data_IF_283200882416
#
_entry.id   IF_283200882416
#
_cell.length_a   1.000
_cell.length_b   1.000
_cell.length_c   1.000
_cell.angle_alpha   90.00
_cell.angle_beta   90.00
_cell.angle_gamma   90.00
#
_symmetry.space_group_name_H-M   'P 1'
#
loop_
_entity.id
_entity.type
_entity.pdbx_description
1 polymer ?
#
# COMPACT_ATOMS: atom_id res chain seq x y z
N UNK A 1 -7.42 -5.98 -19.14
CA UNK A 1 -6.07 -5.18 -19.03
C UNK A 1 -6.50 -3.71 -18.99
N UNK A 2 -5.78 -3.04 -17.75
CA UNK A 2 -5.78 -1.30 -17.63
C UNK A 2 -5.11 -1.14 -18.90
N UNK A 3 -5.70 -0.12 -19.40
CA UNK A 3 -5.32 0.86 -20.54
C UNK A 3 -3.84 1.86 -19.79
N UNK A 4 -3.17 2.15 -21.10
CA UNK A 4 -1.95 3.35 -20.61
C UNK A 4 -2.45 4.37 -19.93
N UNK A 5 -3.64 4.94 -20.40
CA UNK A 5 -4.36 6.05 -19.79
C UNK A 5 -4.36 5.67 -18.20
N UNK A 6 -5.14 4.88 -17.78
CA UNK A 6 -5.59 4.53 -16.59
C UNK A 6 -4.42 4.29 -15.59
N UNK A 7 -3.39 3.80 -16.50
CA UNK A 7 -2.19 3.12 -15.57
C UNK A 7 -1.41 4.64 -14.82
N UNK A 8 -1.38 5.48 -16.16
CA UNK A 8 -0.54 6.98 -15.94
C UNK A 8 -1.11 8.36 -14.87
N UNK A 9 -2.55 8.17 -15.39
CA UNK A 9 -3.58 9.10 -14.92
C UNK A 9 -3.73 8.67 -12.77
N UNK A 10 -3.63 10.12 -12.34
CA UNK A 10 -4.17 9.57 -10.63
C UNK A 10 -5.64 10.53 -11.08
N UNK A 11 -6.90 9.95 -10.48
CA UNK A 11 -7.59 10.42 -10.18
C UNK A 11 -8.11 10.78 -8.75
N UNK A 12 -7.98 12.04 -7.81
CA UNK A 12 -8.22 11.97 -6.58
C UNK A 12 -9.60 12.45 -6.40
N UNK A 13 -10.63 12.28 -6.96
CA UNK A 13 -11.82 12.68 -6.86
C UNK A 13 -12.76 11.78 -5.91
N UNK A 14 -12.77 11.87 -4.56
CA UNK A 14 -13.54 10.61 -3.99
C UNK A 14 -14.49 10.84 -4.23
N UNK A 15 -15.90 9.85 -5.06
CA UNK A 15 -17.07 9.85 -4.75
C UNK A 15 -17.40 9.46 -3.45
N UNK A 16 -18.37 10.68 -3.27
CA UNK A 16 -19.44 10.72 -1.72
C UNK A 16 -19.15 9.73 -0.83
N UNK A 17 -18.36 9.61 0.16
CA UNK A 17 -18.61 8.23 0.80
C UNK A 17 -17.84 7.87 1.65
N UNK A 18 -18.09 7.15 2.96
CA UNK A 18 -16.76 6.99 3.81
C UNK A 18 -16.52 5.69 3.39
N UNK A 19 -15.23 5.40 3.51
CA UNK A 19 -14.60 4.22 3.47
C UNK A 19 -14.55 3.83 4.12
N UNK A 20 -14.01 4.15 5.66
CA UNK A 20 -13.57 2.95 7.00
C UNK A 20 -15.13 2.24 7.00
N UNK A 21 -14.70 0.61 7.02
CA UNK A 21 -15.70 0.18 7.87
C UNK A 21 -14.72 -0.13 9.55
N UNK A 22 -13.51 0.28 9.62
CA UNK A 22 -13.18 0.84 10.86
C UNK A 22 -12.72 1.98 10.95
N UNK A 23 -12.43 2.97 12.13
CA UNK A 23 -12.24 4.60 11.75
C UNK A 23 -10.90 4.05 12.22
N UNK A 24 -9.96 4.61 12.02
CA UNK A 24 -8.51 4.72 12.66
C UNK A 24 -8.41 6.19 13.61
N UNK A 25 -7.38 5.33 14.12
CA UNK A 25 -6.85 6.29 15.37
C UNK A 25 -5.72 7.25 14.91
N UNK A 26 -5.90 8.69 15.83
CA UNK A 26 -4.86 9.28 15.01
C UNK A 26 -3.83 8.77 15.72
N UNK A 27 -2.35 9.01 14.69
CA UNK A 27 -1.28 7.79 14.96
C UNK A 27 -0.02 9.09 14.29
N UNK A 28 1.21 9.42 15.37
CA UNK A 28 1.82 9.68 14.46
C UNK A 28 2.79 8.83 13.90
N UNK A 29 3.66 9.33 12.40
CA UNK A 29 4.29 8.30 11.89
C UNK A 29 5.17 8.12 12.44
N UNK A 30 5.63 7.14 12.73
CA UNK A 30 7.51 6.71 12.93
C UNK A 30 8.09 6.10 11.70
N UNK A 31 9.19 6.56 11.10
CA UNK A 31 9.74 6.39 10.06
C UNK A 31 10.53 5.64 10.90
N UNK A 32 11.03 4.31 10.36
CA UNK A 32 12.73 3.75 10.98
C UNK A 32 13.52 3.68 9.43
N UNK A 33 14.96 3.15 9.27
CA UNK A 33 15.12 2.93 8.78
C UNK A 33 15.01 1.28 8.04
N UNK A 34 15.53 1.26 7.22
CA UNK A 34 15.52 -0.23 6.26
C UNK A 34 15.49 -1.51 7.38
N UNK A 35 14.37 -2.32 7.31
CA UNK A 35 14.90 -3.80 8.20
C UNK A 35 14.84 -4.69 7.02
N UNK A 36 16.24 -5.35 7.10
CA UNK A 36 16.47 -6.72 6.14
C UNK A 36 15.64 -7.79 6.31
N UNK A 37 14.62 -7.47 7.81
CA UNK A 37 13.35 -8.70 7.79
C UNK A 37 12.73 -8.59 6.76
N UNK A 38 12.26 -7.03 6.61
CA UNK A 38 10.86 -6.72 5.35
C UNK A 38 10.53 -7.72 4.69
N UNK A 39 11.81 -8.28 3.55
CA UNK A 39 11.47 -9.41 2.87
C UNK A 39 11.10 -10.43 2.94
N UNK A 40 11.46 -11.27 4.17
CA UNK A 40 11.25 -12.54 4.79
C UNK A 40 10.20 -12.47 5.47
N UNK A 41 9.46 -11.33 6.12
CA UNK A 41 8.30 -11.28 6.73
C UNK A 41 7.12 -11.43 5.40
N UNK A 42 7.21 -10.40 4.21
CA UNK A 42 6.27 -9.89 3.34
C UNK A 42 6.62 -11.86 2.68
N UNK A 43 7.37 -12.65 2.94
CA UNK A 43 7.54 -13.91 2.12
C UNK A 43 6.62 -14.31 2.49
N UNK A 44 6.32 -14.88 3.76
CA UNK A 44 5.33 -15.52 5.07
C UNK A 44 4.02 -15.12 5.04
N UNK A 45 3.73 -13.58 5.11
CA UNK A 45 2.76 -13.24 5.03
C UNK A 45 1.47 -13.61 3.65
N UNK A 46 2.94 -13.78 2.46
CA UNK A 46 2.33 -14.47 0.58
C UNK A 46 2.12 -15.68 0.88
N UNK A 47 2.83 -16.44 1.96
CA UNK A 47 2.74 -17.49 1.26
C UNK A 47 1.46 -18.16 2.66
N UNK A 48 1.62 -17.65 3.63
CA UNK A 48 -0.04 -17.97 4.64
C UNK A 48 -1.26 -17.64 3.58
N UNK A 49 -1.33 -16.13 2.78
CA UNK A 49 -2.08 -16.01 1.72
C UNK A 49 -2.92 -16.88 1.16
N UNK A 50 -1.51 -17.58 0.47
CA UNK A 50 -1.61 -18.34 -0.58
C UNK A 50 -2.76 -19.86 0.00
N UNK A 51 -1.91 -20.29 1.16
CA UNK A 51 -2.66 -21.19 2.02
C UNK A 51 -3.67 -20.92 2.04
N UNK A 52 -4.57 -19.99 2.71
CA UNK A 52 -5.67 -19.48 2.94
C UNK A 52 -6.70 -19.30 2.10
N UNK A 53 -6.48 -18.89 0.50
CA UNK A 53 -7.55 -18.67 -0.18
C UNK A 53 -7.21 -19.26 -1.37
N UNK A 54 -5.76 -20.26 -1.42
CA UNK A 54 -5.45 -21.41 -2.79
C UNK A 54 -5.62 -20.77 -3.95
N UNK A 55 -6.33 -21.05 -4.98
CA UNK A 55 -6.74 -20.72 -6.28
C UNK A 55 -7.86 -19.07 -6.19
N UNK A 56 -8.38 -18.52 -5.03
CA UNK A 56 -8.86 -17.53 -5.29
C UNK A 56 -7.92 -16.42 -4.87
N UNK A 57 -6.19 -16.45 -4.67
CA UNK A 57 -5.90 -15.46 -4.75
C UNK A 57 -4.47 -15.60 -6.21
N UNK A 58 -5.02 -14.79 -6.92
CA UNK A 58 -4.69 -15.40 -8.69
C UNK A 58 -3.30 -14.40 -8.19
N UNK A 59 -2.96 -13.30 -7.30
CA UNK A 59 -2.00 -12.58 -7.58
C UNK A 59 -1.37 -12.57 -6.23
N UNK A 60 -0.19 -12.51 -5.37
CA UNK A 60 0.57 -11.56 -4.51
C UNK A 60 1.84 -11.28 -4.48
N UNK A 61 1.79 -9.96 -4.33
CA UNK A 61 2.88 -9.41 -4.44
C UNK A 61 3.11 -8.19 -3.13
N UNK A 62 4.61 -8.21 -2.63
CA UNK A 62 5.04 -7.10 -1.76
C UNK A 62 5.21 -5.82 -2.39
N UNK A 63 4.66 -5.10 -2.12
CA UNK A 63 4.86 -3.53 -2.36
C UNK A 63 4.89 -2.31 -1.19
N UNK A 64 4.81 -0.97 -1.52
CA UNK A 64 5.14 -0.24 -0.72
C UNK A 64 6.27 0.03 -0.41
N UNK A 65 6.82 0.79 0.25
CA UNK A 65 7.97 0.89 1.10
C UNK A 65 8.91 0.08 1.55
N UNK A 66 8.42 -0.98 2.29
CA UNK A 66 9.00 -1.24 2.59
C UNK A 66 9.68 -3.11 1.26
N UNK A 67 8.69 -2.76 0.77
CA UNK A 67 9.50 -3.55 -0.28
C UNK A 67 10.68 -3.15 -1.46
N UNK A 68 11.25 -1.94 -0.47
CA UNK A 68 12.73 -1.09 -1.66
C UNK A 68 13.81 -1.05 -0.49
N UNK A 69 14.98 -2.46 -1.26
CA UNK A 69 16.24 -2.19 0.19
C UNK A 69 16.37 -0.75 0.12
N UNK A 70 16.71 -0.41 1.52
CA UNK A 70 17.64 0.90 1.74
C UNK A 70 16.75 2.01 2.12
N UNK A 71 15.19 1.99 1.47
CA UNK A 71 13.90 2.98 2.10
C UNK A 71 13.72 3.25 3.36
N UNK A 72 14.19 4.39 4.18
CA UNK A 72 13.02 3.83 5.09
C UNK A 72 11.84 3.96 5.34
N UNK A 73 10.89 3.58 5.84
CA UNK A 73 9.01 3.40 5.99
C UNK A 73 8.93 3.27 7.50
N UNK A 74 7.13 3.15 7.42
CA UNK A 74 6.71 3.34 8.31
C UNK A 74 6.70 1.41 8.53
N UNK A 75 7.24 0.94 9.34
CA UNK A 75 7.16 -0.80 9.89
C UNK A 75 5.80 -1.67 9.27
N UNK A 76 5.17 -1.34 8.43
CA UNK A 76 4.30 -1.95 8.19
C UNK A 76 4.70 -2.38 6.49
N UNK A 77 4.11 -3.96 6.34
CA UNK A 77 4.18 -4.15 4.84
C UNK A 77 3.01 -4.39 4.34
N UNK A 78 3.17 -3.82 3.57
CA UNK A 78 2.12 -3.92 2.15
C UNK A 78 2.25 -4.54 1.39
N UNK A 79 1.06 -5.61 0.93
CA UNK A 79 0.74 -6.48 0.17
C UNK A 79 -0.18 -6.09 -0.77
N UNK A 80 -0.09 -6.25 -2.43
CA UNK A 80 -1.16 -6.30 -3.10
C UNK A 80 -1.33 -8.08 -3.45
N UNK A 81 -3.45 -8.09 -3.31
CA UNK A 81 -3.83 -9.51 -3.34
C UNK A 81 -4.63 -9.21 -4.81
N UNK A 82 -4.30 -9.71 -5.54
CA UNK A 82 -5.43 -9.66 -6.56
C UNK A 82 -6.59 -10.96 -6.26
N UNK A 83 -7.80 -11.06 -6.45
CA UNK A 83 -8.90 -11.94 -6.58
C UNK A 83 -9.40 -11.75 -8.00
N UNK A 84 -10.30 -12.65 -8.06
CA UNK A 84 -10.99 -12.68 -9.37
C UNK A 84 -11.62 -11.10 -9.65
N UNK A 85 -12.63 -10.80 -8.00
CA UNK A 85 -13.55 -10.26 -8.03
C UNK A 85 -13.78 -9.50 -6.51
N UNK A 86 -13.10 -8.35 -6.78
CA UNK A 86 -12.80 -7.73 -5.09
C UNK A 86 -14.48 -7.26 -4.16
N UNK A 87 -15.25 -7.28 -5.47
CA UNK A 87 -16.75 -6.84 -4.88
C UNK A 87 -17.44 -8.88 -3.48
N UNK A 88 -16.50 -9.77 -4.50
CA UNK A 88 -16.97 -11.05 -4.02
C UNK A 88 -16.49 -11.19 -2.46
N UNK A 89 -16.82 -10.36 -1.90
CA UNK A 89 -16.54 -10.19 -0.35
C UNK A 89 -16.91 -11.54 0.32
N UNK A 90 -18.04 -12.37 -0.05
CA UNK A 90 -18.94 -13.87 0.73
C UNK A 90 -17.14 -14.32 0.32
N UNK A 91 -16.72 -14.59 -0.57
CA UNK A 91 -15.63 -15.54 -1.38
C UNK A 91 -14.05 -15.57 -0.11
N UNK A 92 -14.31 -14.44 0.58
CA UNK A 92 -12.42 -14.66 0.81
C UNK A 92 -12.26 -13.66 2.58
N UNK A 93 -13.71 -12.89 3.21
CA UNK A 93 -13.45 -11.86 4.03
C UNK A 93 -13.50 -13.09 4.65
N UNK A 94 -14.09 -13.62 5.37
CA UNK A 94 -14.32 -14.64 6.21
C UNK A 94 -13.12 -15.35 6.64
N UNK A 95 -12.47 -15.78 5.64
CA UNK A 95 -11.51 -17.01 5.34
C UNK A 95 -9.91 -15.88 6.16
N UNK A 96 -10.14 -14.57 5.97
CA UNK A 96 -9.05 -13.15 6.53
C UNK A 96 -9.22 -13.21 7.27
N UNK A 97 -10.87 -13.35 7.78
CA UNK A 97 -11.16 -12.99 9.40
C UNK A 97 -10.75 -13.71 10.46
N UNK A 98 -11.28 -14.87 10.26
CA UNK A 98 -10.16 -15.61 11.01
C UNK A 98 -9.05 -16.24 11.46
N UNK A 99 -8.32 -16.12 9.85
CA UNK A 99 -6.91 -15.60 10.05
C UNK A 99 -6.29 -14.17 10.94
N UNK A 100 -7.12 -13.40 11.36
CA UNK A 100 -7.13 -12.16 12.04
C UNK A 100 -6.35 -11.23 10.93
N UNK A 101 -7.14 -11.34 9.94
CA UNK A 101 -6.90 -9.93 9.03
C UNK A 101 -8.03 -9.20 8.92
N UNK A 102 -7.93 -7.89 9.16
CA UNK A 102 -9.31 -7.42 9.57
C UNK A 102 -9.67 -6.49 8.72
N UNK A 103 -10.60 -6.25 7.87
CA UNK A 103 -11.35 -5.54 6.57
C UNK A 103 -11.67 -4.38 7.31
N UNK A 104 -10.65 -3.29 6.80
CA UNK A 104 -11.00 -1.71 7.41
C UNK A 104 -11.11 -0.66 6.85
N UNK A 105 -11.72 -1.39 5.07
CA UNK A 105 -11.75 0.12 4.21
C UNK A 105 -12.39 -0.61 3.03
N UNK A 106 -13.58 -0.46 2.35
CA UNK A 106 -14.14 -0.25 1.33
C UNK A 106 -14.38 1.05 0.42
N UNK A 107 -13.26 0.87 -0.60
CA UNK A 107 -13.57 1.90 -1.69
C UNK A 107 -13.74 1.55 -3.09
N UNK A 108 -15.09 1.46 -3.18
CA UNK A 108 -15.84 1.19 -4.38
C UNK A 108 -15.57 2.17 -5.61
N UNK A 109 -15.08 3.24 -5.02
CA UNK A 109 -14.92 4.61 -6.33
C UNK A 109 -13.44 3.76 -7.01
N UNK A 110 -12.61 3.82 -6.11
CA UNK A 110 -11.40 4.02 -6.22
C UNK A 110 -10.98 1.47 -6.63
N UNK A 111 -11.21 1.26 -7.43
CA UNK A 111 -10.98 0.61 -8.50
C UNK A 111 -11.63 -0.83 -7.53
N UNK A 112 -12.75 -0.92 -7.03
CA UNK A 112 -12.97 -1.66 -5.70
C UNK A 112 -12.48 -1.91 -4.80
N UNK A 113 -11.63 -0.95 -4.36
CA UNK A 113 -10.33 -1.81 -3.07
C UNK A 113 -11.01 -1.76 -2.25
N UNK A 114 -10.63 -3.08 -1.29
CA UNK A 114 -10.50 -3.43 -0.04
C UNK A 114 -9.47 -3.51 1.03
N UNK A 115 -9.30 -3.12 1.78
CA UNK A 115 -7.67 -3.17 2.99
C UNK A 115 -8.10 -3.92 3.96
N UNK A 116 -7.41 -4.65 4.23
CA UNK A 116 -7.38 -5.58 5.30
C UNK A 116 -5.94 -4.89 5.99
N UNK A 117 -5.76 -5.28 7.38
CA UNK A 117 -5.06 -4.91 8.29
C UNK A 117 -5.08 -6.46 9.16
N UNK A 118 -3.65 -6.66 9.28
CA UNK A 118 -2.73 -7.67 10.38
C UNK A 118 -1.98 -6.93 10.88
N UNK A 119 -1.42 -8.32 11.69
CA UNK A 119 -0.30 -7.79 13.00
C UNK A 119 -0.44 -6.79 14.06
N UNK A 120 0.68 -6.65 14.82
CA UNK A 120 0.72 -5.55 15.88
C UNK A 120 0.88 -4.66 15.56
N UNK A 121 -0.43 -3.47 15.93
CA UNK A 121 -0.45 -1.96 15.31
C UNK A 121 -0.32 -1.46 16.48
N UNK A 122 0.48 0.05 16.64
CA UNK A 122 0.33 1.14 17.49
C UNK A 122 -0.76 1.87 17.79
N UNK A 123 -1.57 1.41 16.34
CA UNK A 123 -2.50 3.13 16.28
C UNK A 123 -3.60 2.41 15.60
N UNK A 124 -4.20 1.07 16.35
CA UNK A 124 -5.00 0.81 15.83
C UNK A 124 -6.29 0.26 16.95
N UNK A 125 -7.71 0.99 17.05
CA UNK A 125 -8.85 0.47 17.19
C UNK A 125 -9.02 -1.15 17.33
N UNK A 126 -8.18 -1.87 16.20
CA UNK A 126 -8.43 -3.23 16.05
C UNK A 126 -7.26 -3.56 16.60
N UNK A 127 -7.63 -4.69 17.66
CA UNK A 127 -6.43 -5.42 18.90
C UNK A 127 -5.52 -6.40 17.88
N UNK A 128 -4.40 -6.46 18.64
CA UNK A 128 -3.59 -7.25 18.05
C UNK A 128 -4.24 -8.53 17.21
N UNK A 129 -3.70 -8.45 15.66
CA UNK A 129 -5.01 -9.51 14.87
C UNK A 129 -4.71 -10.97 14.70
N UNK A 130 -3.19 -11.01 14.68
CA UNK A 130 -2.66 -12.36 14.52
C UNK A 130 -1.21 -12.70 15.26
N UNK A 131 -1.02 -11.47 15.80
CA UNK A 131 0.42 -11.08 16.50
C UNK A 131 1.81 -11.23 15.46
N UNK A 132 1.40 -10.90 14.03
CA UNK A 132 2.60 -11.21 12.91
C UNK A 132 2.74 -9.56 13.04
N UNK A 133 3.63 -9.59 11.68
CA UNK A 133 4.26 -7.99 11.54
C UNK A 133 2.98 -7.06 10.76
N UNK A 134 3.19 -6.30 11.23
CA UNK A 134 2.17 -4.84 11.08
C UNK A 134 2.09 -4.99 9.43
N UNK A 135 0.65 -4.99 8.76
CA UNK A 135 0.59 -5.38 7.59
C UNK A 135 -0.63 -5.17 6.67
N UNK A 136 -0.50 -4.46 5.88
CA UNK A 136 -1.53 -3.90 4.64
C UNK A 136 -2.18 -4.71 3.48
N UNK A 137 -3.11 -5.65 3.99
CA UNK A 137 -3.64 -6.08 2.03
C UNK A 137 -4.79 -5.61 1.38
N UNK A 138 -4.01 -4.75 0.38
CA UNK A 138 -4.85 -4.22 -0.63
C UNK A 138 -5.34 -5.30 -1.62
N UNK A 139 -6.99 -5.19 -1.28
CA UNK A 139 -7.36 -6.44 -2.45
C UNK A 139 -8.34 -5.61 -3.68
N UNK A 140 -7.80 -6.26 -4.93
CA UNK A 140 -8.12 -5.44 -6.53
C UNK A 140 -8.97 -6.63 -6.71
N UNK A 141 -9.60 -6.47 -8.04
CA UNK A 141 -9.56 -7.36 -9.19
C UNK A 141 -8.55 -7.10 -10.20
N UNK A 142 -8.10 -8.71 -11.19
CA UNK A 142 -7.17 -8.35 -11.85
C UNK A 142 -6.90 -6.92 -12.97
N UNK A 143 -7.91 -6.40 -13.21
CA UNK A 143 -7.84 -5.13 -14.19
C UNK A 143 -7.30 -3.46 -13.38
N UNK A 144 -7.14 -4.09 -12.12
CA UNK A 144 -6.79 -2.64 -11.45
C UNK A 144 -6.18 -2.19 -11.91
N UNK A 145 -5.74 -0.46 -12.35
CA UNK A 145 -4.72 0.04 -12.78
C UNK A 145 -3.45 -0.22 -11.36
N UNK A 146 -4.32 -0.27 -10.36
CA UNK A 146 -2.97 0.13 -9.22
C UNK A 146 -2.00 -1.06 -9.07
N UNK A 147 -2.61 -2.14 -9.06
CA UNK A 147 -1.42 -2.88 -9.26
C UNK A 147 -0.24 -3.03 -10.39
N UNK A 148 -0.59 -2.52 -11.39
CA UNK A 148 0.58 -2.13 -12.08
C UNK A 148 1.42 -0.78 -12.03
N UNK A 149 1.09 0.13 -11.24
CA UNK A 149 1.46 1.44 -10.64
C UNK A 149 2.05 0.93 -9.57
N UNK A 150 1.51 0.31 -8.17
CA UNK A 150 2.27 -0.05 -7.38
C UNK A 150 3.61 -0.69 -8.13
N UNK A 151 3.89 -2.18 -8.23
CA UNK A 151 4.80 -2.61 -8.82
C UNK A 151 5.73 -1.42 -9.29
N UNK A 152 5.17 -0.99 -10.57
CA UNK A 152 6.29 -0.13 -11.57
C UNK A 152 7.25 1.21 -10.53
N UNK A 153 6.70 1.81 -9.35
CA UNK A 153 6.99 2.58 -8.45
C UNK A 153 8.08 1.58 -7.55
N UNK A 154 7.65 0.82 -7.05
CA UNK A 154 8.24 -0.13 -5.87
C UNK A 154 9.96 -0.78 -7.32
N UNK A 155 9.38 -1.22 -8.18
CA UNK A 155 11.17 -2.00 -9.28
C UNK A 155 11.75 -0.34 -9.49
N UNK A 156 10.65 0.85 -10.12
CA UNK A 156 11.92 2.02 -10.24
C UNK A 156 12.77 2.45 -9.07
N UNK A 157 12.39 2.85 -7.91
CA UNK A 157 13.28 3.25 -6.69
C UNK A 157 14.21 1.90 -6.14
N UNK A 158 13.98 0.54 -6.75
CA UNK A 158 14.62 -0.15 -6.46
C UNK A 158 16.23 -0.16 -7.29
N UNK A 159 15.89 0.48 -8.54
CA UNK A 159 16.93 0.75 -9.52
C UNK A 159 17.70 2.31 -9.74
N UNK A 160 16.50 3.28 -9.25
CA UNK A 160 16.97 4.32 -9.26
C UNK A 160 17.24 4.86 -7.90
N UNK A 161 18.58 5.07 -7.53
CA UNK A 161 19.13 5.42 -6.33
C UNK A 161 18.71 7.00 -5.93
N UNK A 162 18.60 7.75 -7.14
CA UNK A 162 18.27 8.86 -6.85
C UNK A 162 17.14 9.32 -6.48
N UNK A 163 15.77 9.05 -6.90
CA UNK A 163 14.58 9.11 -6.92
C UNK A 163 14.63 8.07 -5.64
N UNK A 164 15.22 7.27 -5.56
CA UNK A 164 15.12 6.74 -3.53
C UNK A 164 15.70 7.68 -2.52
N UNK A 165 16.46 8.23 -3.11
CA UNK A 165 16.93 9.14 -1.70
C UNK A 165 16.01 10.07 -1.66
N UNK A 166 15.42 11.06 -3.07
CA UNK A 166 14.25 11.92 -2.67
C UNK A 166 13.05 11.64 -2.25
N UNK A 167 12.53 10.29 -2.56
CA UNK A 167 11.34 9.87 -1.72
C UNK A 167 11.72 9.51 -0.51
N UNK A 168 12.85 8.82 0.08
CA UNK A 168 13.53 9.25 1.30
C UNK A 168 13.17 9.84 2.24
N UNK A 169 13.81 10.94 1.35
CA UNK A 169 13.93 13.13 2.21
C UNK A 169 12.56 13.39 2.02
N UNK A 170 11.88 13.31 1.33
CA UNK A 170 10.44 13.63 1.54
C UNK A 170 9.49 13.16 2.22
N UNK A 171 9.86 11.89 2.78
CA UNK A 171 8.84 11.12 3.33
C UNK A 171 9.77 11.18 5.41
N UNK A 172 10.85 11.80 5.13
CA UNK A 172 11.14 12.48 6.59
C UNK A 172 10.77 13.82 7.27
N UNK A 173 10.92 14.67 5.83
CA UNK A 173 10.43 15.73 5.84
C UNK A 173 8.83 15.75 6.47
N UNK A 174 7.87 14.78 5.76
CA UNK A 174 7.10 14.95 6.25
C UNK A 174 6.72 14.34 7.27
N UNK A 175 7.24 13.29 8.05
CA UNK A 175 7.20 12.99 9.20
C UNK A 175 7.23 13.86 10.51
N UNK A 176 8.62 14.83 9.84
CA UNK A 176 9.02 15.80 11.18
C UNK A 176 8.13 17.08 11.22
N UNK A 177 7.21 17.08 10.44
CA UNK A 177 6.23 18.17 10.15
C UNK A 177 5.02 17.90 10.92
N UNK A 178 4.41 16.58 10.88
CA UNK A 178 3.01 16.20 11.72
C UNK A 178 3.26 16.75 13.41
N UNK A 179 4.36 17.45 13.83
CA UNK A 179 4.42 17.84 15.07
C UNK A 179 3.60 19.49 14.92
N UNK A 180 3.43 20.26 13.80
CA UNK A 180 3.21 21.38 13.69
C UNK A 180 1.94 21.75 12.67
N UNK A 181 0.62 21.44 12.90
CA UNK A 181 -0.53 21.33 12.49
C UNK A 181 -0.64 21.90 10.83
N UNK A 182 -0.26 23.43 10.97
CA UNK A 182 -0.38 24.09 9.67
C UNK A 182 0.59 23.55 8.71
N UNK A 183 1.86 23.25 9.16
CA UNK A 183 3.40 22.27 8.14
C UNK A 183 2.35 21.13 7.65
N UNK A 184 1.79 20.81 8.41
CA UNK A 184 1.49 18.95 8.28
C UNK A 184 0.66 18.95 6.72
N UNK A 185 -0.34 20.12 6.06
CA UNK A 185 -0.87 20.13 4.89
C UNK A 185 -0.01 20.49 3.84
N UNK A 186 1.01 21.15 3.81
CA UNK A 186 2.03 21.91 2.79
C UNK A 186 2.80 21.00 2.69
N UNK A 187 3.56 19.82 3.61
CA UNK A 187 4.31 18.57 3.41
C UNK A 187 3.53 17.70 2.92
N UNK A 188 2.85 17.42 3.00
CA UNK A 188 1.96 16.28 2.87
C UNK A 188 1.64 16.41 1.04
N UNK A 189 1.41 18.07 1.03
CA UNK A 189 1.07 18.30 -0.65
C UNK A 189 2.58 18.00 -1.44
N UNK A 190 3.67 18.14 -0.69
CA UNK A 190 4.95 18.07 -1.22
C UNK A 190 5.28 16.88 -1.35
N UNK A 191 5.09 16.44 -0.78
CA UNK A 191 5.51 14.71 -0.34
C UNK A 191 4.06 13.82 -1.46
N UNK A 192 3.12 14.16 -2.48
CA UNK A 192 2.35 14.06 -3.34
C UNK A 192 3.25 14.62 -4.82
N UNK A 193 3.35 15.57 -4.67
CA UNK A 193 4.27 16.18 -5.69
C UNK A 193 5.54 15.49 -6.32
N UNK A 194 6.49 14.95 -5.01
CA UNK A 194 7.52 13.88 -4.99
C UNK A 194 7.15 12.75 -5.89
N UNK A 195 6.10 11.88 -5.11
CA UNK A 195 5.56 10.79 -5.54
C UNK A 195 5.27 10.62 -7.28
N UNK A 196 4.46 11.81 -7.62
CA UNK A 196 3.95 12.01 -8.81
C UNK A 196 4.78 12.35 -10.03
N UNK A 197 6.19 12.88 -9.66
CA UNK A 197 7.51 13.44 -10.73
C UNK A 197 8.34 12.03 -10.82
N UNK A 198 8.34 11.12 -9.27
CA UNK A 198 8.67 10.02 -9.56
C UNK A 198 8.09 9.04 -10.50
N UNK A 199 6.70 9.15 -10.07
CA UNK A 199 5.72 7.93 -11.10
C UNK A 199 5.80 8.83 -12.59
N UNK A 200 6.09 9.62 -12.95
CA UNK A 200 6.06 10.43 -14.68
C UNK A 200 7.85 9.61 -15.06
N UNK A 201 8.69 9.71 -14.20
CA UNK A 201 10.12 8.99 -14.74
C UNK A 201 10.20 7.21 -14.48
N UNK A 202 9.17 6.90 -14.04
CA UNK A 202 8.94 5.50 -13.47
C UNK A 202 8.42 5.24 -15.13
N UNK A 203 7.15 5.73 -15.68
CA UNK A 203 6.19 5.47 -16.37
C UNK A 203 6.81 5.69 -18.07
N UNK A 204 7.70 6.77 -17.78
CA UNK A 204 8.72 6.96 -19.17
C UNK A 204 9.91 5.42 -19.03
N UNK A 205 10.65 5.15 -18.26
CA UNK A 205 11.22 4.26 -18.29
C UNK A 205 10.61 2.76 -18.68
N UNK A 206 9.12 3.20 -18.05
CA UNK A 206 8.95 1.28 -18.09
C UNK A 206 7.81 1.48 -19.66
N UNK A 207 8.05 2.63 -19.93
CA UNK A 207 7.32 2.84 -21.63
C UNK A 207 5.60 3.09 -21.68
N UNK A 208 5.16 3.42 -20.56
CA UNK A 208 3.98 3.79 -20.12
C UNK A 208 3.79 5.47 -20.77
N UNK A 209 5.04 6.03 -20.12
CA UNK A 209 4.94 7.03 -20.97
C UNK A 209 5.86 8.02 -22.14
N UNK A 210 5.42 8.30 -23.11
CA UNK A 210 6.84 8.58 -24.53
C UNK A 210 7.58 10.50 -24.18
#
# INVERSE_FOLDING_TARGET
MPSTRQITEFSDEPAAGNPWVVEPLPTTIELVEYDPEWPTQAREIRERLSELLGLRAIRIDHVGSTAVEGLPAKPVIDIDLTVADSTDEAGYVSTLQDAGFVLTVREPWWHEHRLFRGGRRADDRVAPTDGGPATNIHVFGPDSPELIKHLVFRNWLRSSESDRKLYADAKRAAAGAQQEHDAVMDYNARKQTVILEIYERAFRASGFLR
#
